data_IF_406990800139
#
_entry.id   IF_406990800139
#
_cell.length_a   1.000
_cell.length_b   1.000
_cell.length_c   1.000
_cell.angle_alpha   90.00
_cell.angle_beta   90.00
_cell.angle_gamma   90.00
#
_symmetry.space_group_name_H-M   'P 1'
#
loop_
_entity.id
_entity.type
_entity.pdbx_description
1 polymer ?
#
# COMPACT_ATOMS: atom_id res chain seq x y z
N UNK A 1 -12.26 27.55 13.90
CA UNK A 1 -12.62 26.31 12.73
C UNK A 1 -12.41 26.82 11.54
N UNK A 2 -10.92 26.96 11.41
CA UNK A 2 -9.82 27.50 9.75
C UNK A 2 -10.02 26.59 9.15
N UNK A 3 -11.14 26.63 8.14
CA UNK A 3 -11.04 25.32 6.78
C UNK A 3 -10.00 25.63 6.30
N UNK A 4 -9.16 24.58 6.00
CA UNK A 4 -7.65 24.63 5.35
C UNK A 4 -8.37 25.07 3.93
N UNK A 5 -7.43 26.22 3.24
CA UNK A 5 -7.62 26.11 2.13
C UNK A 5 -7.00 25.47 1.41
N UNK A 6 -6.90 24.26 1.30
CA UNK A 6 -6.48 22.78 0.98
C UNK A 6 -7.32 23.31 -0.23
N UNK A 7 -7.16 23.45 -1.54
CA UNK A 7 -7.81 23.72 -2.65
C UNK A 7 -8.49 22.33 -2.99
N UNK A 8 -9.52 22.40 -3.13
CA UNK A 8 -10.79 21.20 -3.05
C UNK A 8 -10.77 20.77 -4.39
N UNK A 9 -9.93 20.79 -5.69
CA UNK A 9 -9.37 20.52 -6.69
C UNK A 9 -8.48 19.20 -6.52
N UNK A 10 -7.65 19.34 -5.64
CA UNK A 10 -6.42 18.45 -5.86
C UNK A 10 -6.80 17.35 -4.66
N UNK A 11 -7.16 15.98 -5.14
CA UNK A 11 -6.94 14.61 -4.09
C UNK A 11 -5.26 14.29 -3.67
N UNK A 12 -4.96 13.43 -2.56
CA UNK A 12 -3.87 13.01 -2.13
C UNK A 12 -3.51 12.08 -3.46
N UNK A 13 -4.16 11.60 -4.43
CA UNK A 13 -3.96 10.97 -5.71
C UNK A 13 -2.92 12.04 -6.55
N UNK A 14 -3.95 13.23 -6.75
CA UNK A 14 -3.68 13.99 -7.65
C UNK A 14 -1.88 14.50 -7.09
N UNK A 15 -1.51 14.74 -5.95
CA UNK A 15 -0.36 14.64 -5.59
C UNK A 15 0.84 13.78 -5.57
N UNK A 16 0.51 12.63 -5.42
CA UNK A 16 0.97 11.27 -6.17
C UNK A 16 1.24 11.93 -7.46
N UNK A 17 0.43 11.75 -8.51
CA UNK A 17 0.48 11.92 -9.53
C UNK A 17 1.59 13.38 -10.42
N UNK A 18 1.33 14.45 -9.76
CA UNK A 18 2.62 15.72 -9.53
C UNK A 18 4.30 15.24 -9.11
N UNK A 19 3.86 14.48 -8.24
CA UNK A 19 5.07 13.82 -7.44
C UNK A 19 5.90 13.10 -8.50
N UNK A 20 5.18 11.86 -8.45
CA UNK A 20 5.64 10.86 -9.80
C UNK A 20 6.25 11.45 -11.36
N UNK A 21 5.52 12.14 -11.80
CA UNK A 21 5.88 13.38 -12.93
C UNK A 21 6.82 13.51 -12.80
N UNK A 22 7.12 14.17 -11.38
CA UNK A 22 8.29 15.07 -11.17
C UNK A 22 9.03 16.25 -12.07
N UNK A 23 10.44 16.33 -12.30
CA UNK A 23 11.04 17.49 -12.80
C UNK A 23 11.22 16.97 -14.14
N UNK A 24 11.31 15.26 -15.07
CA UNK A 24 11.62 14.76 -15.51
C UNK A 24 10.15 14.16 -16.32
N UNK A 25 9.63 14.39 -16.43
CA UNK A 25 8.69 13.84 -17.18
C UNK A 25 8.51 12.43 -17.19
N UNK A 26 6.68 12.14 -17.12
CA UNK A 26 6.13 10.63 -17.50
C UNK A 26 5.43 10.55 -17.95
N UNK A 27 4.79 9.17 -19.05
CA UNK A 27 4.24 9.05 -19.69
C UNK A 27 2.97 8.27 -18.48
N UNK A 28 1.47 8.13 -19.06
CA UNK A 28 0.73 7.35 -18.32
C UNK A 28 1.31 5.93 -17.79
N UNK A 29 1.56 5.04 -18.65
CA UNK A 29 2.37 3.93 -18.49
C UNK A 29 3.34 4.06 -17.61
N UNK A 30 4.34 4.98 -17.77
CA UNK A 30 5.23 5.12 -16.71
C UNK A 30 5.19 5.40 -15.33
N UNK A 31 4.02 6.14 -14.90
CA UNK A 31 3.43 6.40 -13.96
C UNK A 31 2.84 5.26 -13.04
N UNK A 32 1.79 4.28 -13.96
CA UNK A 32 1.36 3.06 -13.64
C UNK A 32 2.55 2.05 -13.23
N UNK A 33 3.85 1.84 -13.95
CA UNK A 33 5.01 1.00 -13.40
C UNK A 33 5.50 1.78 -12.62
N UNK A 34 5.52 3.12 -12.06
CA UNK A 34 6.29 3.08 -10.99
C UNK A 34 5.41 3.59 -9.84
N UNK A 35 3.78 3.12 -9.61
CA UNK A 35 3.29 2.72 -8.82
C UNK A 35 3.24 1.21 -8.35
N UNK A 36 3.08 0.64 -9.12
CA UNK A 36 3.34 -1.14 -9.22
C UNK A 36 4.82 -1.53 -8.70
N UNK A 37 5.87 -1.01 -8.97
CA UNK A 37 6.80 -1.65 -8.06
C UNK A 37 7.08 -1.32 -6.58
N UNK A 38 5.58 -0.08 -6.06
CA UNK A 38 5.99 0.36 -4.71
C UNK A 38 4.15 -0.23 -4.11
N UNK A 39 4.15 -1.55 -4.66
CA UNK A 39 2.49 -1.99 -4.48
C UNK A 39 1.61 -2.14 -3.57
N UNK A 40 2.42 -1.81 -2.14
CA UNK A 40 2.26 -1.42 -0.91
C UNK A 40 1.65 -0.41 -0.75
N UNK A 41 2.29 0.65 -1.74
CA UNK A 41 1.16 2.18 -1.74
C UNK A 41 0.40 2.28 -3.20
N UNK A 42 0.44 1.31 -3.85
CA UNK A 42 -0.67 1.27 -4.90
C UNK A 42 -2.02 1.19 -4.43
N UNK A 43 -2.48 2.80 -3.84
CA UNK A 43 -3.98 2.39 -3.35
C UNK A 43 -4.96 2.90 -4.61
N UNK A 44 -4.27 3.32 -6.22
CA UNK A 44 -5.44 3.58 -6.90
C UNK A 44 -5.58 2.88 -8.06
N UNK A 45 -6.71 2.79 -8.65
CA UNK A 45 -7.11 1.67 -10.11
C UNK A 45 -6.15 2.14 -11.16
N UNK A 46 -5.87 1.22 -11.71
CA UNK A 46 -5.34 1.22 -13.35
C UNK A 46 -5.35 2.54 -13.59
N UNK A 47 -6.61 2.39 -14.27
CA UNK A 47 -7.45 3.48 -15.23
C UNK A 47 -7.09 4.98 -15.01
N UNK A 48 -7.11 5.09 -13.57
CA UNK A 48 -6.72 6.57 -12.62
C UNK A 48 -5.42 6.87 -13.27
N UNK A 49 -4.27 6.32 -13.10
CA UNK A 49 -2.72 6.60 -13.68
C UNK A 49 -2.89 7.07 -15.02
N UNK A 50 -4.00 6.88 -15.80
CA UNK A 50 -4.42 7.87 -17.25
C UNK A 50 -5.34 8.46 -17.69
N UNK A 51 -6.17 8.84 -16.37
CA UNK A 51 -7.84 9.43 -16.54
C UNK A 51 -6.52 10.97 -15.89
N UNK A 52 -6.16 10.35 -14.26
CA UNK A 52 -5.87 11.90 -13.72
C UNK A 52 -4.81 12.64 -14.09
N UNK A 53 -3.27 12.33 -14.79
CA UNK A 53 -2.32 13.41 -15.68
C UNK A 53 -3.36 13.54 -16.94
N UNK A 54 -4.26 13.47 -17.55
CA UNK A 54 -5.24 14.51 -18.24
C UNK A 54 -5.92 15.00 -17.89
N UNK A 55 -6.37 15.32 -16.71
CA UNK A 55 -7.16 16.14 -15.70
C UNK A 55 -5.88 17.28 -15.19
N UNK A 56 -5.15 16.94 -14.72
CA UNK A 56 -4.44 17.98 -14.02
C UNK A 56 -3.53 18.27 -15.46
N UNK A 57 -3.60 17.92 -16.41
CA UNK A 57 -3.04 18.97 -17.64
C UNK A 57 -3.92 20.40 -17.91
N UNK A 58 -5.10 20.08 -17.81
CA UNK A 58 -6.35 20.66 -18.43
C UNK A 58 -6.56 21.68 -16.93
N UNK A 59 -5.95 21.42 -16.27
CA UNK A 59 -5.90 22.73 -14.71
C UNK A 59 -4.95 23.17 -15.07
N UNK A 60 -3.77 22.76 -15.77
CA UNK A 60 -2.60 23.76 -16.25
C UNK A 60 -1.29 23.32 -15.03
N UNK A 61 -1.74 21.72 -14.03
CA UNK A 61 -0.69 21.49 -13.22
C UNK A 61 0.31 21.23 -13.90
N UNK A 62 -0.13 20.23 -14.75
CA UNK A 62 0.91 19.48 -16.10
C UNK A 62 0.58 20.14 -17.26
N UNK A 63 1.89 19.59 -18.07
CA UNK A 63 1.80 20.39 -18.99
C UNK A 63 1.99 18.67 -19.97
N UNK A 64 1.77 18.64 -21.37
CA UNK A 64 1.20 17.38 -22.12
C UNK A 64 2.07 17.74 -23.54
N UNK A 65 2.71 17.12 -23.51
CA UNK A 65 3.88 17.05 -24.77
C UNK A 65 3.80 15.75 -25.84
N UNK A 66 3.73 15.68 -27.05
CA UNK A 66 3.47 14.40 -27.86
C UNK A 66 5.21 14.30 -27.80
N UNK A 67 6.01 12.84 -27.67
CA UNK A 67 6.95 12.67 -28.02
C UNK A 67 7.36 11.31 -28.75
N UNK A 68 8.07 11.32 -29.57
CA UNK A 68 7.97 10.00 -30.25
C UNK A 68 8.50 8.49 -29.29
N UNK A 69 7.33 7.90 -29.66
CA UNK A 69 7.50 6.43 -29.06
C UNK A 69 7.82 5.04 -29.91
N UNK A 70 8.00 4.04 -29.78
CA UNK A 70 8.45 3.02 -30.14
C UNK A 70 7.50 2.76 -31.35
N UNK A 71 6.74 2.30 -31.19
CA UNK A 71 5.55 2.68 -32.24
C UNK A 71 4.37 3.31 -32.42
N UNK A 72 4.22 4.14 -31.64
CA UNK A 72 3.76 4.99 -31.66
C UNK A 72 4.16 6.84 -31.09
N UNK A 73 3.28 7.60 -31.43
CA UNK A 73 3.65 8.87 -30.75
C UNK A 73 2.88 8.47 -28.92
N UNK A 74 3.64 8.98 -27.98
CA UNK A 74 3.32 8.95 -26.89
C UNK A 74 2.94 10.33 -25.86
N UNK A 75 2.02 10.47 -25.35
CA UNK A 75 1.91 11.45 -24.09
C UNK A 75 2.98 11.80 -23.12
N UNK A 76 3.76 12.68 -22.59
CA UNK A 76 4.54 12.54 -21.70
C UNK A 76 3.76 14.17 -20.94
N UNK A 77 3.99 13.85 -19.96
CA UNK A 77 3.75 15.33 -18.92
C UNK A 77 4.96 15.43 -18.24
N UNK A 78 4.63 17.21 -17.80
CA UNK A 78 5.75 17.35 -17.29
C UNK A 78 5.35 18.22 -16.22
N UNK A 79 5.66 18.51 -14.88
CA UNK A 79 5.57 19.70 -13.72
C UNK A 79 5.65 20.93 -14.43
N UNK A 80 4.55 21.58 -13.58
CA UNK A 80 4.28 22.68 -14.31
C UNK A 80 4.89 23.89 -13.12
N UNK A 81 5.26 25.64 -13.52
CA UNK A 81 5.27 25.97 -12.23
C UNK A 81 4.26 26.11 -11.13
N UNK A 82 2.88 26.04 -11.46
CA UNK A 82 1.64 26.01 -10.85
C UNK A 82 1.93 24.51 -10.14
N UNK A 83 2.00 23.16 -10.87
CA UNK A 83 2.13 22.48 -10.20
C UNK A 83 2.95 22.26 -9.11
N UNK A 84 4.69 22.53 -9.60
CA UNK A 84 5.28 22.30 -8.21
C UNK A 84 4.83 23.62 -7.31
N UNK A 85 4.22 24.49 -7.46
CA UNK A 85 3.99 25.44 -6.40
C UNK A 85 2.81 24.56 -5.49
N UNK A 86 1.92 24.11 -6.17
CA UNK A 86 0.83 23.14 -5.47
C UNK A 86 1.28 22.21 -4.63
N UNK A 87 2.67 21.33 -5.14
CA UNK A 87 3.26 20.42 -4.00
C UNK A 87 3.74 21.30 -3.03
N UNK A 88 4.19 22.08 -2.77
CA UNK A 88 4.70 23.05 -2.06
C UNK A 88 3.95 23.25 -1.07
N UNK A 89 3.25 23.87 -1.41
CA UNK A 89 2.31 24.35 -0.37
C UNK A 89 1.51 22.70 0.45
N UNK A 90 1.09 22.10 -0.24
CA UNK A 90 0.29 20.94 0.55
C UNK A 90 1.41 20.03 1.29
N UNK A 91 3.06 20.11 0.88
CA UNK A 91 3.67 19.64 1.72
C UNK A 91 4.11 20.84 3.01
N UNK A 92 3.86 21.30 3.33
CA UNK A 92 3.59 22.78 4.64
C UNK A 92 2.03 22.25 5.49
N UNK A 93 1.37 21.50 4.95
CA UNK A 93 0.10 21.16 5.64
C UNK A 93 0.93 20.84 7.05
N UNK A 94 -0.13 20.20 7.71
CA UNK A 94 0.40 18.80 8.48
C UNK A 94 -0.53 17.96 8.16
N UNK A 95 0.82 16.75 8.81
CA UNK A 95 0.36 15.62 8.43
C UNK A 95 -0.86 14.66 9.35
N UNK A 96 -2.01 14.28 8.64
CA UNK A 96 -2.93 13.53 9.65
C UNK A 96 -2.78 12.12 10.00
N UNK A 97 -3.17 11.47 10.96
CA UNK A 97 -3.35 9.78 10.58
C UNK A 97 -4.47 9.30 9.72
N UNK A 98 -4.19 8.83 9.10
CA UNK A 98 -4.97 7.74 7.47
C UNK A 98 -5.42 6.82 8.62
N UNK A 99 -6.58 6.78 8.57
CA UNK A 99 -7.64 5.71 9.24
C UNK A 99 -7.37 4.20 8.29
N UNK A 100 -7.09 3.46 9.00
CA UNK A 100 -6.48 1.85 8.40
C UNK A 100 -7.14 1.60 7.99
N UNK A 101 -7.48 1.32 6.82
CA UNK A 101 -8.76 0.30 5.79
C UNK A 101 -7.69 -1.42 5.78
N UNK A 102 -7.51 -2.16 6.32
CA UNK A 102 -6.98 -3.32 6.34
C UNK A 102 -7.61 -4.54 6.57
N UNK A 103 -7.83 -5.36 5.62
CA UNK A 103 -8.78 -6.75 5.61
C UNK A 103 -8.61 -7.77 7.01
N UNK A 104 -7.29 -8.04 7.12
CA UNK A 104 -7.22 -8.76 8.44
C UNK A 104 -7.65 -8.31 9.59
N UNK A 105 -8.13 -7.04 9.96
CA UNK A 105 -8.10 -6.58 11.15
C UNK A 105 -9.80 -6.75 10.72
N UNK A 106 -10.07 -6.59 9.52
CA UNK A 106 -11.99 -6.85 9.46
C UNK A 106 -12.49 -8.21 9.77
N UNK A 107 -10.97 -9.02 9.05
CA UNK A 107 -11.55 -11.07 9.44
C UNK A 107 -11.69 -11.14 10.85
N UNK A 108 -10.96 -10.70 11.69
CA UNK A 108 -10.53 -10.95 12.83
C UNK A 108 -12.16 -9.95 14.11
N UNK A 109 -12.27 -9.05 13.31
CA UNK A 109 -13.68 -8.51 14.34
C UNK A 109 -14.99 -9.38 13.89
N UNK A 110 -14.47 -9.72 12.57
CA UNK A 110 -16.05 -11.16 12.28
C UNK A 110 -15.62 -12.49 12.51
N UNK A 111 -14.56 -12.89 13.48
CA UNK A 111 -13.95 -14.60 13.04
C UNK A 111 -15.39 -15.35 14.63
N UNK A 112 -15.89 -14.23 15.45
CA UNK A 112 -17.07 -15.21 15.90
C UNK A 112 -18.32 -15.66 15.25
N UNK A 113 -18.68 -14.83 14.23
CA UNK A 113 -19.61 -15.24 12.95
C UNK A 113 -19.35 -16.26 12.13
N UNK A 114 -17.40 -16.17 11.79
CA UNK A 114 -16.99 -17.16 10.57
C UNK A 114 -15.95 -18.22 10.73
N UNK A 115 -15.82 -18.39 12.15
CA UNK A 115 -15.18 -19.30 12.80
C UNK A 115 -13.72 -19.34 13.12
N UNK A 116 -13.40 -19.39 14.02
CA UNK A 116 -11.87 -18.92 14.28
C UNK A 116 -10.93 -19.57 13.01
N UNK A 117 -11.15 -21.27 13.35
CA UNK A 117 -10.43 -21.73 12.27
C UNK A 117 -10.65 -21.54 10.87
N UNK A 118 -10.93 -20.84 10.00
CA UNK A 118 -11.13 -19.87 8.94
C UNK A 118 -10.88 -18.97 8.89
N UNK A 119 -10.79 -17.89 9.88
CA UNK A 119 -10.39 -16.58 9.57
C UNK A 119 -8.87 -17.03 9.97
N UNK A 120 -8.18 -17.84 10.69
CA UNK A 120 -6.67 -18.11 10.79
C UNK A 120 -6.21 -18.39 9.62
N UNK A 121 -6.70 -19.71 9.08
CA UNK A 121 -6.33 -20.35 7.83
C UNK A 121 -5.94 -18.83 7.20
N UNK A 122 -6.95 -17.87 6.67
CA UNK A 122 -6.97 -16.80 5.71
C UNK A 122 -5.83 -16.02 6.13
N UNK A 123 -5.83 -15.64 7.59
CA UNK A 123 -4.74 -14.91 7.65
C UNK A 123 -3.23 -15.26 7.87
N UNK A 124 -3.35 -16.84 7.93
CA UNK A 124 -1.85 -17.07 8.14
C UNK A 124 -1.48 -17.31 6.53
N UNK A 125 -2.05 -17.63 5.62
CA UNK A 125 -1.93 -16.99 4.20
C UNK A 125 -1.14 -15.88 3.51
N UNK A 126 -1.14 -14.96 4.45
CA UNK A 126 -0.61 -13.52 4.40
C UNK A 126 0.84 -13.66 4.30
N UNK A 127 1.36 -14.49 4.81
CA UNK A 127 2.69 -14.76 5.29
C UNK A 127 3.13 -14.74 3.76
N UNK A 128 3.25 -15.66 2.88
CA UNK A 128 3.55 -15.72 1.24
C UNK A 128 3.45 -14.25 0.38
N UNK A 129 2.29 -13.21 0.71
CA UNK A 129 1.81 -12.05 0.15
C UNK A 129 2.93 -11.16 0.81
N UNK A 130 3.10 -11.55 1.79
CA UNK A 130 4.00 -10.57 2.70
C UNK A 130 5.97 -10.84 2.32
N UNK A 131 6.30 -11.98 1.87
CA UNK A 131 7.45 -12.82 1.42
C UNK A 131 7.64 -11.69 0.13
N UNK A 132 6.65 -11.87 -0.59
CA UNK A 132 6.61 -10.96 -2.02
C UNK A 132 7.13 -10.03 -2.04
N UNK A 133 6.39 -9.21 -0.89
CA UNK A 133 6.43 -7.17 -0.84
C UNK A 133 7.70 -7.00 0.11
N UNK A 134 8.38 -8.03 0.60
CA UNK A 134 9.97 -7.68 1.03
C UNK A 134 10.86 -7.72 -0.04
N UNK A 135 10.61 -9.04 -0.64
CA UNK A 135 11.44 -9.19 -1.94
C UNK A 135 10.99 -8.18 -3.33
N UNK A 136 10.30 -7.38 -3.58
CA UNK A 136 10.50 -6.27 -4.04
C UNK A 136 10.39 -4.85 -3.55
N UNK A 137 10.34 -5.00 -1.96
CA UNK A 137 10.82 -3.87 -1.07
C UNK A 137 12.12 -3.66 -1.42
N UNK A 138 13.28 -4.64 -1.57
CA UNK A 138 14.58 -5.03 -1.81
C UNK A 138 15.36 -4.39 -2.62
N UNK A 139 14.24 -5.23 -4.49
CA UNK A 139 13.94 -4.53 -5.08
C UNK A 139 14.54 -3.06 -5.48
N UNK A 140 13.48 -2.68 -4.72
CA UNK A 140 13.53 -1.10 -4.76
C UNK A 140 14.32 -0.20 -4.14
N UNK A 141 14.55 -0.76 -2.93
CA UNK A 141 15.97 -0.29 -2.56
C UNK A 141 17.38 -0.21 -3.17
N UNK A 142 17.92 -1.20 -4.17
CA UNK A 142 18.61 -1.32 -4.54
C UNK A 142 18.32 -0.39 -6.14
N UNK A 143 16.89 -0.30 -6.38
CA UNK A 143 16.99 0.65 -7.46
C UNK A 143 17.14 2.33 -7.12
N UNK A 144 16.64 2.64 -5.51
CA UNK A 144 17.03 3.70 -5.01
C UNK A 144 19.00 4.11 -5.21
N UNK A 145 19.77 3.16 -4.60
CA UNK A 145 21.40 3.39 -5.27
C UNK A 145 21.38 4.27 -6.44
N UNK A 146 20.65 3.98 -7.57
CA UNK A 146 20.70 4.40 -8.83
C UNK A 146 20.32 6.05 -9.11
N UNK A 147 19.74 6.73 -7.97
CA UNK A 147 18.89 7.89 -8.20
C UNK A 147 19.45 8.78 -6.81
N UNK A 148 20.74 9.51 -6.60
CA UNK A 148 21.60 9.70 -5.97
C UNK A 148 20.56 11.33 -5.14
N UNK A 149 19.70 12.01 -6.12
CA UNK A 149 19.01 12.81 -5.41
C UNK A 149 18.09 12.69 -4.81
N UNK A 150 17.25 11.25 -4.87
CA UNK A 150 15.64 10.85 -4.16
C UNK A 150 16.32 10.08 -3.11
N UNK A 151 17.37 9.19 -3.00
CA UNK A 151 17.86 7.92 -2.08
C UNK A 151 17.43 8.32 -0.80
N UNK A 152 17.98 8.88 -0.33
CA UNK A 152 17.75 9.36 1.06
C UNK A 152 15.84 9.27 1.49
N UNK A 153 15.16 9.74 0.36
CA UNK A 153 13.85 9.71 0.88
C UNK A 153 13.03 8.22 0.63
N UNK A 154 13.52 7.75 -0.72
CA UNK A 154 13.08 6.70 -1.04
C UNK A 154 13.82 5.13 0.25
N UNK A 155 14.97 5.60 0.79
CA UNK A 155 15.52 4.48 1.83
C UNK A 155 14.54 4.94 3.45
N UNK A 156 13.97 6.10 3.37
CA UNK A 156 13.20 6.76 4.35
C UNK A 156 12.14 5.98 4.20
N UNK A 157 11.24 5.92 3.61
CA UNK A 157 10.35 5.43 2.63
C UNK A 157 10.28 3.77 2.72
N UNK A 158 11.40 3.10 2.32
CA UNK A 158 11.43 1.69 2.39
C UNK A 158 11.62 1.18 3.96
N UNK A 159 12.46 2.04 4.75
CA UNK A 159 12.36 1.50 6.14
C UNK A 159 11.01 1.37 7.06
N UNK A 160 10.05 2.68 6.50
CA UNK A 160 8.88 2.13 7.34
C UNK A 160 8.10 0.88 7.04
N UNK A 161 8.19 0.79 5.20
CA UNK A 161 7.11 -0.22 4.92
C UNK A 161 7.56 -1.05 5.31
N UNK A 162 9.24 -1.48 5.61
CA UNK A 162 9.61 -2.80 6.23
C UNK A 162 8.92 -3.07 7.46
N UNK A 163 8.46 -2.04 8.49
CA UNK A 163 8.67 -2.03 9.76
C UNK A 163 7.17 -2.58 9.80
N UNK A 164 6.19 -1.58 8.56
CA UNK A 164 4.50 -2.27 8.69
C UNK A 164 4.75 -3.50 8.27
N UNK A 165 5.54 -4.08 7.26
CA UNK A 165 5.16 -5.40 7.30
C UNK A 165 6.12 -6.48 8.05
N UNK A 166 7.18 -6.19 8.82
CA UNK A 166 7.21 -6.62 10.08
C UNK A 166 6.33 -6.89 11.18
N UNK A 167 5.36 -5.60 11.74
CA UNK A 167 4.19 -5.55 12.26
C UNK A 167 3.08 -6.74 12.15
N UNK A 168 2.91 -6.93 10.85
CA UNK A 168 2.17 -7.48 10.18
C UNK A 168 2.55 -9.24 10.30
N UNK A 169 3.82 -9.33 10.10
CA UNK A 169 4.04 -11.13 10.24
C UNK A 169 3.63 -11.30 11.80
N UNK A 170 4.32 -9.99 13.08
CA UNK A 170 4.56 -10.70 14.37
C UNK A 170 2.83 -10.83 14.76
N UNK A 171 1.85 -9.72 13.85
CA UNK A 171 0.59 -9.89 14.06
C UNK A 171 0.03 -10.86 14.01
N UNK A 172 0.45 -11.77 12.74
CA UNK A 172 -0.02 -12.77 11.84
C UNK A 172 0.73 -13.76 12.97
N UNK A 173 1.65 -13.55 13.64
CA UNK A 173 2.00 -15.22 14.05
C UNK A 173 1.25 -15.10 15.89
N UNK A 174 1.01 -13.86 16.11
CA UNK A 174 -0.40 -13.68 17.43
C UNK A 174 -1.63 -14.31 16.87
N UNK A 175 -2.14 -13.81 16.16
CA UNK A 175 -3.50 -14.69 15.45
C UNK A 175 -3.53 -16.36 15.33
N UNK A 176 -2.03 -16.80 14.88
CA UNK A 176 -1.82 -17.95 14.82
C UNK A 176 -2.11 -19.23 16.01
N UNK A 177 -1.05 -18.42 16.70
CA UNK A 177 -0.76 -18.40 18.32
C UNK A 177 -2.56 -18.54 18.79
N UNK A 178 -3.45 -17.53 19.24
CA UNK A 178 -4.57 -17.10 19.76
C UNK A 178 -5.96 -17.46 19.00
N UNK A 179 -5.82 -18.47 18.07
CA UNK A 179 -6.69 -18.70 16.94
C UNK A 179 -6.67 -20.67 17.19
N UNK A 180 -5.09 -21.04 17.58
CA UNK A 180 -4.71 -22.21 17.32
C UNK A 180 -5.87 -23.56 17.84
N UNK A 181 -6.72 -24.73 16.98
CA UNK A 181 -6.77 -25.46 18.17
C UNK A 181 -7.04 -25.64 19.31
N UNK A 182 -7.46 -25.40 20.24
CA UNK A 182 -7.39 -25.60 21.03
C UNK A 182 -7.20 -27.70 21.84
N UNK A 183 -6.22 -27.75 21.96
CA UNK A 183 -5.90 -29.26 22.10
C UNK A 183 -7.23 -29.93 22.82
N UNK A 184 -8.08 -30.61 22.35
CA UNK A 184 -9.45 -31.30 23.02
C UNK A 184 -8.73 -32.10 24.61
N UNK A 185 -8.99 -31.92 25.52
CA UNK A 185 -9.07 -32.81 26.43
C UNK A 185 -9.50 -34.11 25.83
N UNK A 186 -8.90 -34.39 24.83
CA UNK A 186 -9.15 -36.58 24.59
C UNK A 186 -9.11 -36.99 25.43
N UNK A 187 -7.61 -36.66 26.91
CA UNK A 187 -7.73 -37.92 27.95
C UNK A 187 -9.09 -37.70 29.25
N UNK A 188 -9.65 -36.71 28.94
CA UNK A 188 -11.07 -36.72 29.76
C UNK A 188 -12.26 -37.51 30.03
N UNK A 189 -12.36 -38.00 28.18
CA UNK A 189 -13.58 -38.73 27.55
C UNK A 189 -12.94 -40.17 27.65
N UNK A 190 -11.82 -39.93 27.62
CA UNK A 190 -11.54 -41.77 27.87
C UNK A 190 -11.31 -42.39 29.20
N UNK A 191 -11.41 -41.16 30.09
CA UNK A 191 -11.05 -41.83 31.59
C UNK A 191 -12.25 -41.80 31.72
N UNK A 192 -13.35 -40.96 31.18
CA UNK A 192 -15.08 -40.77 32.15
C UNK A 192 -15.37 -42.24 31.27
N UNK A 193 -14.70 -42.68 30.24
CA UNK A 193 -15.42 -43.84 29.16
C UNK A 193 -15.21 -45.09 30.21
N UNK A 194 -13.98 -45.19 30.78
CA UNK A 194 -13.40 -46.41 31.53
C UNK A 194 -14.15 -46.72 32.65
N UNK A 195 -14.32 -45.63 33.40
CA UNK A 195 -15.27 -45.67 34.86
C UNK A 195 -16.37 -46.10 35.15
N UNK A 196 -17.28 -46.14 34.04
CA UNK A 196 -18.59 -46.53 33.56
C UNK A 196 -18.47 -48.04 33.02
N UNK A 197 -17.64 -48.62 32.40
CA UNK A 197 -17.35 -50.37 31.85
C UNK A 197 -16.99 -51.28 33.22
N UNK A 198 -16.43 -50.61 33.98
CA UNK A 198 -15.84 -51.18 35.64
C UNK A 198 -17.03 -51.33 36.68
N UNK A 199 -18.49 -51.17 36.47
CA UNK A 199 -19.42 -50.69 37.19
C UNK A 199 -20.78 -51.73 36.43
#
# INVERSE_FOLDING_TARGET
MTRSLVNDELTLFSYEILGLVGRRGAGPHDLLRMAQRGRILAWAGESQYYVEPKRLARLGYLDARKEPGKTRQRTVYALTDKGLAALRRWAETPVHFTPVKNELLLRLLIADLVGEASTRRGIVALREDIADLLDRLEQSEASAQTLPHRRKYLLLVSAFLRRLLDLHLEFVDDVERELAPKARKRSQLHAQKRRKSEV
#
